data_IF_366549220891
#
_entry.id   IF_366549220891
#
_cell.length_a   1.000
_cell.length_b   1.000
_cell.length_c   1.000
_cell.angle_alpha   90.00
_cell.angle_beta   90.00
_cell.angle_gamma   90.00
#
_symmetry.space_group_name_H-M   'P 1'
#
loop_
_entity.id
_entity.type
_entity.pdbx_description
1 polymer ?
#
# COMPACT_ATOMS: atom_id res chain seq x y z
N UNK A 1 4.84 21.01 17.21
CA UNK A 1 3.95 21.43 16.13
C UNK A 1 3.24 20.54 15.58
N UNK A 2 1.76 21.14 15.35
CA UNK A 2 0.46 21.00 15.00
C UNK A 2 0.47 19.98 13.67
N UNK A 3 -0.17 19.05 13.70
CA UNK A 3 -0.08 18.03 12.12
C UNK A 3 -0.90 18.78 11.50
N UNK A 4 -0.59 18.97 10.04
CA UNK A 4 -1.30 19.06 9.18
C UNK A 4 -2.22 18.05 8.56
N UNK A 5 -3.63 18.60 8.77
CA UNK A 5 -4.65 17.17 8.73
C UNK A 5 -5.32 17.72 7.82
N UNK A 6 -5.33 17.06 6.41
CA UNK A 6 -5.69 16.94 5.58
C UNK A 6 -7.01 15.65 4.89
N UNK A 7 -7.29 15.18 6.61
CA UNK A 7 -7.67 13.93 5.95
C UNK A 7 -9.39 13.86 4.94
N UNK A 8 -10.15 15.52 4.70
CA UNK A 8 -11.13 15.77 4.24
C UNK A 8 -10.42 16.47 2.48
N UNK A 9 -8.68 16.39 2.42
CA UNK A 9 -8.72 16.87 1.05
C UNK A 9 -8.92 16.08 0.14
N UNK A 10 -9.19 16.67 -1.18
CA UNK A 10 -9.57 15.15 -2.07
C UNK A 10 -8.03 14.64 -2.33
N UNK A 11 -7.03 15.21 -2.33
CA UNK A 11 -6.02 14.85 -3.06
C UNK A 11 -5.03 13.38 -1.78
N UNK A 12 -5.88 14.38 -0.11
CA UNK A 12 -5.61 12.78 0.48
C UNK A 12 -6.27 11.73 0.34
N UNK A 13 -7.46 11.69 -0.18
CA UNK A 13 -8.21 10.64 -0.03
C UNK A 13 -7.87 9.46 -1.36
N UNK A 14 -7.60 10.51 -2.21
CA UNK A 14 -6.79 10.26 -3.68
C UNK A 14 -5.99 8.91 -3.91
N UNK A 15 -4.64 9.63 -2.33
CA UNK A 15 -3.49 8.91 -2.49
C UNK A 15 -3.77 8.07 -1.25
N UNK A 16 -4.69 7.96 -0.41
CA UNK A 16 -5.43 6.74 -0.06
C UNK A 16 -5.55 5.43 -0.41
N UNK A 17 -6.63 6.33 -1.87
CA UNK A 17 -7.50 5.04 -2.47
C UNK A 17 -6.63 4.27 -3.61
N UNK A 18 -5.46 5.33 -3.85
CA UNK A 18 -4.72 4.38 -4.58
C UNK A 18 -3.45 3.51 -4.08
N UNK A 19 -3.03 3.63 -2.78
CA UNK A 19 -2.21 2.77 -1.93
C UNK A 19 -3.11 1.95 -1.91
N UNK A 20 -4.08 1.58 -1.47
CA UNK A 20 -4.96 0.46 -0.57
C UNK A 20 -5.07 -0.64 -2.22
N UNK A 21 -5.64 0.41 -3.50
CA UNK A 21 -5.79 -0.76 -4.51
C UNK A 21 -4.70 -0.95 -4.95
N UNK A 22 -3.38 -0.98 -5.10
CA UNK A 22 -2.06 -1.11 -5.35
C UNK A 22 -1.79 -2.26 -4.21
N UNK A 23 -1.89 -2.23 -3.01
CA UNK A 23 -2.06 -3.40 -1.97
C UNK A 23 -3.25 -4.23 -2.34
N UNK A 24 -4.44 -4.32 -2.76
CA UNK A 24 -5.44 -5.05 -3.53
C UNK A 24 -5.07 -5.67 -4.31
N UNK A 25 -4.53 -4.87 -5.78
CA UNK A 25 -3.88 -5.47 -6.96
C UNK A 25 -2.60 -6.31 -6.40
N UNK A 26 -1.99 -6.01 -5.80
CA UNK A 26 -0.55 -7.16 -5.46
C UNK A 26 -1.06 -8.25 -4.67
N UNK A 27 -1.53 -7.85 -3.62
CA UNK A 27 -2.30 -8.94 -2.52
C UNK A 27 -2.75 -10.10 -3.82
N UNK A 28 -4.18 -9.60 -4.70
CA UNK A 28 -4.48 -10.60 -5.55
C UNK A 28 -3.52 -11.30 -6.39
N UNK A 29 -2.65 -10.96 -6.63
CA UNK A 29 -1.27 -11.63 -7.72
C UNK A 29 -0.71 -12.74 -7.10
N UNK A 30 -0.64 -12.34 -5.95
CA UNK A 30 0.79 -13.17 -4.95
C UNK A 30 -0.24 -14.28 -4.68
N UNK A 31 -1.77 -14.23 -4.21
CA UNK A 31 -2.06 -15.83 -3.52
C UNK A 31 -2.70 -16.35 -5.12
N UNK A 32 -2.73 -16.19 -6.90
CA UNK A 32 -2.75 -16.43 -7.70
C UNK A 32 -1.09 -17.44 -7.79
N UNK A 33 -0.04 -16.84 -7.14
CA UNK A 33 1.48 -16.95 -7.67
C UNK A 33 1.70 -18.31 -6.37
N UNK A 34 1.00 -17.47 -5.30
CA UNK A 34 0.61 -19.01 -4.37
C UNK A 34 -0.24 -20.73 -4.27
N UNK A 35 -0.81 -20.67 -5.38
CA UNK A 35 -0.98 -21.46 -5.89
C UNK A 35 -1.05 -22.10 -6.98
N UNK A 36 -0.42 -21.40 -7.49
CA UNK A 36 0.59 -22.00 -8.95
C UNK A 36 1.98 -23.10 -9.10
N UNK A 37 2.19 -23.44 -9.84
CA UNK A 37 3.76 -24.66 -9.40
C UNK A 37 4.57 -23.27 -9.26
N UNK A 38 5.53 -23.95 -8.30
CA UNK A 38 6.65 -23.25 -7.82
C UNK A 38 7.74 -23.04 -9.08
N UNK A 39 8.56 -21.66 -9.51
CA UNK A 39 9.25 -21.44 -10.38
C UNK A 39 10.23 -20.83 -10.18
N UNK A 40 11.34 -20.27 -10.24
CA UNK A 40 12.30 -19.05 -10.02
C UNK A 40 11.78 -17.86 -10.53
N UNK A 41 10.93 -18.07 -11.46
CA UNK A 41 10.37 -16.48 -12.03
C UNK A 41 9.37 -16.40 -11.06
N UNK A 42 7.98 -17.64 -10.59
CA UNK A 42 7.38 -16.72 -9.50
C UNK A 42 8.45 -15.98 -8.20
N UNK A 43 9.34 -16.71 -7.88
CA UNK A 43 9.77 -16.36 -6.55
C UNK A 43 9.93 -14.58 -7.05
N UNK A 44 11.12 -14.31 -8.12
CA UNK A 44 11.12 -12.81 -8.28
C UNK A 44 9.68 -12.36 -8.42
N UNK A 45 8.97 -12.47 -9.16
CA UNK A 45 7.12 -11.63 -9.33
C UNK A 45 6.78 -11.65 -7.88
N UNK A 46 7.08 -12.88 -6.92
CA UNK A 46 6.52 -12.61 -5.55
C UNK A 46 6.90 -11.30 -4.99
N UNK A 47 8.60 -11.55 -4.98
CA UNK A 47 9.04 -10.71 -4.57
C UNK A 47 9.28 -9.28 -4.45
N UNK A 48 8.78 -8.82 -6.21
CA UNK A 48 8.24 -7.55 -6.35
C UNK A 48 6.93 -7.20 -5.96
N UNK A 49 6.05 -8.46 -5.96
CA UNK A 49 4.43 -8.05 -5.40
C UNK A 49 4.88 -7.21 -3.95
N UNK A 50 5.89 -8.14 -3.15
CA UNK A 50 6.29 -7.82 -1.48
C UNK A 50 6.11 -6.43 -1.79
N UNK A 51 7.12 -5.90 -2.21
CA UNK A 51 7.65 -4.74 -2.06
C UNK A 51 6.50 -3.66 -2.58
N UNK A 52 5.73 -4.18 -3.22
CA UNK A 52 4.89 -3.23 -3.45
C UNK A 52 4.12 -2.77 -2.59
N UNK A 53 3.47 -3.87 -1.93
CA UNK A 53 2.95 -3.88 -0.86
C UNK A 53 3.19 -3.26 0.21
N UNK A 54 4.17 -3.56 0.65
CA UNK A 54 5.12 -2.48 1.62
C UNK A 54 5.50 -0.85 1.36
N UNK A 55 5.68 -0.88 0.35
CA UNK A 55 5.72 0.16 -0.49
C UNK A 55 4.22 1.72 -0.36
N UNK A 56 3.33 0.65 -0.29
CA UNK A 56 1.68 1.44 -0.51
C UNK A 56 2.03 1.11 1.04
N UNK A 57 2.11 0.33 1.68
CA UNK A 57 1.67 0.65 3.41
C UNK A 57 2.60 1.58 4.14
N UNK A 58 3.69 2.12 3.55
CA UNK A 58 4.25 2.83 4.06
C UNK A 58 3.68 3.86 3.38
N UNK A 59 3.22 4.64 2.85
CA UNK A 59 2.51 5.89 2.57
C UNK A 59 1.30 5.87 3.07
N UNK A 60 0.80 4.89 3.41
CA UNK A 60 -0.65 4.74 4.17
C UNK A 60 0.26 5.48 5.38
N UNK A 61 1.05 5.01 6.01
CA UNK A 61 1.44 4.83 7.09
C UNK A 61 2.11 6.54 7.32
N UNK A 62 2.49 6.81 6.39
CA UNK A 62 3.33 8.42 6.65
C UNK A 62 2.16 9.19 6.39
N UNK A 63 1.07 9.27 5.36
CA UNK A 63 -0.29 9.92 5.54
C UNK A 63 -1.01 10.27 6.85
N UNK A 64 -0.99 8.77 7.12
CA UNK A 64 -1.74 8.73 8.81
C UNK A 64 -1.08 9.45 9.69
N UNK A 65 0.22 9.31 9.75
CA UNK A 65 1.13 9.91 10.80
C UNK A 65 1.35 11.32 10.98
N UNK A 66 1.28 11.91 9.47
CA UNK A 66 1.97 13.21 9.41
C UNK A 66 0.66 14.44 9.33
N UNK A 67 -0.53 13.37 8.46
CA UNK A 67 -1.38 14.21 7.55
C UNK A 67 -2.79 14.06 8.35
N UNK A 68 -3.29 13.14 9.79
CA UNK A 68 -4.48 12.86 9.52
C UNK A 68 -4.03 13.30 11.32
N UNK A 69 -5.02 14.36 11.93
CA UNK A 69 -4.76 14.93 12.91
C UNK A 69 -5.64 14.02 13.97
N UNK A 70 -6.18 13.13 13.75
CA UNK A 70 -6.65 12.06 15.12
C UNK A 70 -5.95 11.22 15.94
N UNK A 71 -4.68 11.05 15.27
CA UNK A 71 -3.35 10.80 15.84
C UNK A 71 -3.77 11.70 16.98
N UNK A 72 -3.30 11.17 18.63
CA UNK A 72 -2.71 12.39 19.07
C UNK A 72 -2.28 11.30 20.23
#
# INVERSE_FOLDING_TARGET
MAKNHQTENPLYKALMKRAEAEIATAYASLVIHFDSPASGESLKSMEHLLTQISAAEKRIETLNKHFNNTQI
#
